data_IF_262473118627
#
_entry.id   IF_262473118627
#
_cell.length_a   1.000
_cell.length_b   1.000
_cell.length_c   1.000
_cell.angle_alpha   90.00
_cell.angle_beta   90.00
_cell.angle_gamma   90.00
#
_symmetry.space_group_name_H-M   'P 1'
#
loop_
_entity.id
_entity.type
_entity.pdbx_description
1 polymer ?
#
# COMPACT_ATOMS: atom_id res chain seq x y z
N UNK A 1 29.05 1.60 14.29
CA UNK A 1 28.40 0.14 14.09
C UNK A 1 27.23 1.55 13.02
N UNK A 2 26.84 0.56 12.14
CA UNK A 2 25.83 0.89 10.92
C UNK A 2 24.48 1.34 11.74
N UNK A 3 23.92 0.36 12.47
CA UNK A 3 22.62 1.03 12.97
C UNK A 3 22.75 1.82 14.55
N UNK A 4 22.26 2.80 15.42
CA UNK A 4 22.95 3.32 16.62
C UNK A 4 21.72 3.42 17.06
N UNK A 5 21.81 2.00 18.10
CA UNK A 5 20.62 2.20 18.83
C UNK A 5 21.16 2.55 20.47
N UNK A 6 20.57 3.34 21.10
CA UNK A 6 20.66 4.15 22.72
C UNK A 6 20.17 3.57 23.66
N UNK A 7 20.19 4.09 24.84
CA UNK A 7 19.57 3.80 26.30
C UNK A 7 18.79 2.57 26.12
N UNK A 8 17.36 2.29 26.28
CA UNK A 8 17.00 0.48 26.08
C UNK A 8 17.03 0.31 25.50
N UNK A 9 17.07 0.11 24.14
CA UNK A 9 17.26 -0.68 22.98
C UNK A 9 18.42 -0.83 22.96
N UNK A 10 19.55 -0.11 23.27
CA UNK A 10 21.22 -0.59 23.32
C UNK A 10 21.38 -1.97 24.39
N UNK A 11 20.75 -1.19 25.42
CA UNK A 11 20.66 -2.07 26.75
C UNK A 11 19.66 -3.68 26.60
N UNK A 12 19.08 -3.56 25.80
CA UNK A 12 18.37 -4.64 25.51
C UNK A 12 19.28 -5.87 24.31
N UNK A 13 19.77 -5.15 23.19
CA UNK A 13 20.61 -5.88 22.04
C UNK A 13 21.55 -6.21 23.06
N UNK A 14 22.39 -5.78 23.40
CA UNK A 14 23.37 -6.25 24.12
C UNK A 14 23.47 -7.02 25.13
N UNK A 15 22.08 -7.08 25.85
CA UNK A 15 21.73 -8.59 27.05
C UNK A 15 21.66 -9.91 26.06
N UNK A 16 20.83 -9.45 25.33
CA UNK A 16 20.33 -10.88 23.66
C UNK A 16 22.02 -10.98 23.25
N UNK A 17 22.44 -10.38 22.97
CA UNK A 17 24.12 -10.53 22.07
C UNK A 17 25.10 -10.98 22.75
N UNK A 18 25.22 -10.93 24.37
CA UNK A 18 25.95 -11.58 25.39
C UNK A 18 25.83 -12.98 25.21
N UNK A 19 24.32 -13.44 25.07
CA UNK A 19 23.70 -15.09 25.18
C UNK A 19 23.48 -15.73 23.83
N UNK A 20 23.06 -14.88 22.96
CA UNK A 20 22.93 -15.50 21.82
C UNK A 20 23.77 -14.30 20.48
N UNK A 21 22.82 -14.78 19.29
CA UNK A 21 23.59 -14.23 18.03
C UNK A 21 22.23 -13.90 18.01
N UNK A 22 22.52 -12.20 16.99
CA UNK A 22 21.88 -11.40 16.74
C UNK A 22 21.36 -10.65 15.64
N UNK A 23 20.02 -10.63 14.62
CA UNK A 23 20.66 -10.18 13.53
C UNK A 23 19.06 -8.87 13.83
N UNK A 24 19.44 -7.55 12.95
CA UNK A 24 18.45 -6.96 12.84
C UNK A 24 17.93 -7.75 11.31
N UNK A 25 16.70 -7.63 10.85
CA UNK A 25 16.29 -8.73 9.33
C UNK A 25 15.28 -7.51 9.01
N UNK A 26 14.86 -7.77 7.56
CA UNK A 26 13.76 -7.40 7.11
C UNK A 26 14.05 -6.00 6.55
N UNK A 27 12.53 -4.89 6.40
CA UNK A 27 12.83 -3.64 5.91
C UNK A 27 13.70 -2.70 6.49
N UNK A 28 14.03 -2.83 7.57
CA UNK A 28 15.03 -1.87 8.59
C UNK A 28 16.62 -1.58 8.02
N UNK A 29 16.88 -3.49 7.39
CA UNK A 29 18.18 -3.34 7.13
C UNK A 29 18.35 -2.85 5.45
N UNK A 30 16.95 -3.43 4.50
CA UNK A 30 16.89 -2.80 3.37
C UNK A 30 16.80 -1.28 3.10
N UNK A 31 16.08 -0.36 4.00
CA UNK A 31 16.13 1.47 4.02
C UNK A 31 17.49 1.57 4.42
N UNK A 32 18.40 1.48 5.50
CA UNK A 32 19.41 1.65 5.82
C UNK A 32 20.44 1.32 4.24
N UNK A 33 20.24 0.27 3.39
CA UNK A 33 21.16 0.12 1.91
C UNK A 33 20.90 1.14 0.88
N UNK A 34 19.35 1.70 1.18
CA UNK A 34 18.81 2.21 -0.11
C UNK A 34 19.24 4.15 0.08
N UNK A 35 18.56 4.77 1.68
CA UNK A 35 18.36 5.57 2.04
C UNK A 35 19.70 6.05 3.29
N UNK A 36 20.66 5.00 3.65
CA UNK A 36 21.48 5.57 4.75
C UNK A 36 20.97 5.88 5.83
N UNK A 37 19.74 5.86 5.55
CA UNK A 37 19.24 6.46 7.18
C UNK A 37 18.01 5.65 7.52
N UNK A 38 18.01 5.63 9.08
CA UNK A 38 16.79 4.48 9.36
C UNK A 38 16.10 5.28 10.16
N UNK A 39 14.35 4.20 10.14
CA UNK A 39 13.52 4.69 10.47
C UNK A 39 13.71 3.63 11.61
N UNK A 40 13.07 3.72 12.88
CA UNK A 40 12.98 2.37 13.88
C UNK A 40 11.91 2.60 14.31
N UNK A 41 10.87 2.78 13.68
CA UNK A 41 9.32 2.18 13.95
C UNK A 41 9.14 1.13 13.72
N UNK A 42 9.48 0.16 13.33
CA UNK A 42 9.70 -1.30 12.76
C UNK A 42 10.72 -2.53 12.69
N UNK A 43 11.41 -2.45 13.79
CA UNK A 43 12.47 -3.25 14.30
C UNK A 43 12.12 -4.65 14.65
N UNK A 44 12.92 -5.44 12.90
CA UNK A 44 12.81 -7.06 13.47
C UNK A 44 13.46 -7.70 13.89
N UNK A 45 14.01 -8.14 15.01
CA UNK A 45 15.03 -8.79 15.48
C UNK A 45 15.48 -10.38 16.05
N UNK A 46 15.53 -11.39 14.63
CA UNK A 46 15.87 -13.06 15.13
C UNK A 46 16.62 -12.78 15.91
N UNK A 47 16.77 -14.05 16.86
CA UNK A 47 17.58 -14.28 17.79
C UNK A 47 17.81 -15.60 17.82
N UNK A 48 19.13 -16.27 17.47
CA UNK A 48 19.76 -17.25 17.52
C UNK A 48 20.56 -18.21 18.56
N UNK A 49 20.45 -19.47 18.78
CA UNK A 49 21.62 -20.08 20.27
C UNK A 49 20.61 -19.80 20.97
N UNK A 50 19.16 -19.41 21.16
CA UNK A 50 18.87 -19.12 22.46
C UNK A 50 17.08 -20.17 22.61
N UNK A 51 16.82 -20.39 23.09
CA UNK A 51 15.35 -20.86 23.26
C UNK A 51 14.17 -20.23 23.93
N UNK A 52 12.80 -20.08 23.45
CA UNK A 52 11.90 -19.15 23.90
C UNK A 52 12.14 -18.49 25.08
N UNK A 53 12.28 -19.55 26.28
CA UNK A 53 12.29 -19.21 28.18
C UNK A 53 13.37 -18.30 28.43
N UNK A 54 14.64 -18.75 27.33
CA UNK A 54 15.77 -17.93 27.75
C UNK A 54 15.75 -16.26 26.91
N UNK A 55 15.33 -16.03 26.29
CA UNK A 55 14.65 -14.90 25.08
C UNK A 55 14.04 -13.94 26.21
N UNK A 56 12.66 -14.76 26.64
CA UNK A 56 11.58 -14.27 27.17
C UNK A 56 12.15 -13.94 29.08
N UNK A 57 12.68 -14.47 29.33
CA UNK A 57 13.67 -14.46 30.77
C UNK A 57 14.49 -13.00 31.40
N UNK A 58 15.34 -12.43 29.38
CA UNK A 58 16.19 -11.72 29.07
C UNK A 58 15.05 -10.66 29.21
N UNK A 59 14.60 -10.46 28.22
CA UNK A 59 13.65 -9.46 27.79
C UNK A 59 12.55 -9.05 29.15
N UNK A 60 12.16 -10.12 30.14
CA UNK A 60 11.34 -9.66 31.37
C UNK A 60 11.80 -8.72 32.44
N UNK A 61 13.28 -8.38 32.26
CA UNK A 61 14.27 -7.95 32.93
C UNK A 61 13.95 -6.24 32.51
N UNK A 62 13.54 -6.08 31.35
CA UNK A 62 13.43 -4.62 31.01
C UNK A 62 11.49 -4.40 30.70
N UNK A 63 10.76 -5.25 30.56
CA UNK A 63 9.73 -4.94 30.81
C UNK A 63 8.74 -6.01 30.57
N UNK A 64 7.43 -5.86 30.33
CA UNK A 64 6.26 -6.88 30.22
C UNK A 64 6.65 -7.26 28.80
N UNK A 65 6.57 -8.93 28.76
CA UNK A 65 6.90 -9.80 27.50
C UNK A 65 5.22 -10.41 27.41
N UNK A 66 5.24 -10.06 25.96
CA UNK A 66 3.85 -10.10 25.33
C UNK A 66 4.07 -11.41 24.21
N UNK A 67 3.88 -12.75 24.53
CA UNK A 67 4.13 -13.61 23.54
C UNK A 67 2.57 -13.53 22.37
N UNK A 68 3.09 -13.16 21.11
CA UNK A 68 2.24 -13.04 19.79
C UNK A 68 2.39 -14.03 19.02
N UNK A 69 1.55 -14.77 19.26
CA UNK A 69 1.28 -16.36 18.01
C UNK A 69 2.39 -16.86 18.92
N UNK A 70 0.97 -17.90 19.68
CA UNK A 70 1.30 -19.22 20.67
C UNK A 70 2.82 -20.21 20.07
N UNK A 71 2.48 -20.22 18.27
CA UNK A 71 2.84 -20.85 17.17
C UNK A 71 4.53 -20.39 16.44
N UNK A 72 4.05 -18.74 16.28
CA UNK A 72 5.24 -18.35 15.80
C UNK A 72 6.34 -17.93 16.05
N UNK A 73 6.43 -18.10 17.51
CA UNK A 73 8.06 -17.47 18.21
C UNK A 73 8.60 -16.20 18.35
N UNK A 74 7.32 -15.10 18.36
CA UNK A 74 7.40 -13.83 18.37
C UNK A 74 6.90 -13.59 19.76
N UNK A 75 8.01 -12.59 20.44
CA UNK A 75 8.31 -11.68 21.29
C UNK A 75 8.17 -10.20 21.40
N UNK A 76 7.22 -9.50 21.95
CA UNK A 76 6.75 -8.49 21.92
C UNK A 76 7.45 -7.82 23.65
N UNK A 77 7.94 -6.43 23.40
CA UNK A 77 8.65 -5.87 24.76
C UNK A 77 7.69 -4.77 25.01
N UNK A 78 6.91 -4.58 25.89
CA UNK A 78 5.96 -3.67 26.08
C UNK A 78 6.68 -1.73 26.46
N UNK A 79 7.90 -1.98 26.88
CA UNK A 79 8.92 -0.83 26.61
C UNK A 79 9.71 -0.27 25.77
N UNK A 80 9.22 -1.30 24.67
CA UNK A 80 9.72 -1.00 23.17
C UNK A 80 8.69 -2.09 22.42
N UNK A 81 7.59 -0.90 21.68
CA UNK A 81 6.84 -1.23 21.35
C UNK A 81 7.22 -1.63 19.60
N UNK A 82 7.95 -1.14 19.18
CA UNK A 82 7.86 -0.91 17.79
C UNK A 82 9.36 -2.49 17.55
N UNK A 83 9.77 -3.05 18.53
CA UNK A 83 10.75 -3.77 18.71
C UNK A 83 9.67 -5.50 18.20
N UNK A 84 10.47 -5.85 17.02
CA UNK A 84 9.68 -7.71 17.30
C UNK A 84 10.84 -8.05 17.54
N UNK A 85 10.88 -9.24 18.50
CA UNK A 85 11.70 -10.33 18.78
C UNK A 85 10.99 -11.93 18.12
N UNK A 86 11.88 -12.08 17.38
CA UNK A 86 11.47 -13.90 16.86
C UNK A 86 12.61 -14.53 16.86
N UNK A 87 12.57 -16.24 17.36
CA UNK A 87 13.33 -16.72 16.81
C UNK A 87 13.48 -17.38 14.86
N UNK A 88 14.16 -17.60 14.62
CA UNK A 88 14.25 -18.14 13.35
C UNK A 88 13.71 -19.42 13.40
N UNK A 89 12.37 -19.27 12.01
CA UNK A 89 11.57 -20.40 12.13
C UNK A 89 11.72 -20.90 10.19
N UNK A 90 11.11 -22.43 10.55
CA UNK A 90 10.35 -22.91 9.53
C UNK A 90 9.04 -22.66 8.58
N UNK A 91 8.59 -22.18 7.61
CA UNK A 91 7.44 -22.37 7.36
C UNK A 91 6.94 -23.53 6.61
N UNK A 92 5.85 -24.14 6.90
CA UNK A 92 5.14 -25.43 5.33
C UNK A 92 4.03 -24.73 5.19
N UNK A 93 3.31 -24.80 4.21
CA UNK A 93 2.10 -24.84 3.79
C UNK A 93 1.86 -26.50 3.97
N UNK A 94 0.48 -26.65 4.15
CA UNK A 94 -0.63 -27.93 4.42
C UNK A 94 -1.51 -27.57 4.01
N UNK A 95 -2.16 -26.43 3.42
CA UNK A 95 -3.33 -26.03 2.75
C UNK A 95 -3.31 -25.47 1.93
N UNK A 96 -4.45 -25.21 1.22
CA UNK A 96 -4.47 -23.48 0.74
C UNK A 96 -4.86 -22.31 1.32
N UNK A 97 -5.59 -22.17 1.78
CA UNK A 97 -5.46 -21.23 2.61
C UNK A 97 -4.13 -20.42 3.84
N UNK A 98 -4.26 -19.58 4.15
CA UNK A 98 -3.01 -18.64 4.50
C UNK A 98 -3.03 -19.76 6.19
N UNK A 99 -3.90 -19.58 6.77
CA UNK A 99 -3.99 -20.43 8.19
C UNK A 99 -3.84 -21.77 8.46
N UNK A 100 -3.36 -22.38 7.27
CA UNK A 100 -2.63 -23.70 7.13
C UNK A 100 -1.40 -24.02 6.91
N UNK A 101 -0.07 -23.27 7.84
CA UNK A 101 1.04 -23.21 7.69
C UNK A 101 0.97 -23.93 8.92
N UNK A 102 2.42 -25.26 9.06
CA UNK A 102 3.31 -25.48 9.96
C UNK A 102 4.35 -24.65 10.69
N UNK A 103 4.55 -23.90 11.41
CA UNK A 103 5.65 -23.51 12.11
C UNK A 103 6.15 -24.04 12.67
N UNK A 104 7.81 -24.22 12.35
CA UNK A 104 8.40 -25.25 12.90
C UNK A 104 9.60 -23.77 13.62
N UNK A 105 10.39 -23.66 14.85
CA UNK A 105 11.04 -23.19 15.62
C UNK A 105 12.55 -23.69 15.30
N UNK A 106 13.29 -23.09 15.18
CA UNK A 106 14.63 -23.56 15.40
C UNK A 106 15.52 -22.59 15.98
N UNK A 107 16.16 -22.87 17.05
CA UNK A 107 17.62 -22.30 17.54
C UNK A 107 18.89 -21.63 17.07
N UNK A 108 18.75 -23.16 15.61
CA UNK A 108 20.49 -22.93 15.14
C UNK A 108 19.47 -22.79 13.66
N UNK A 109 19.18 -22.39 12.60
CA UNK A 109 18.80 -22.72 11.73
C UNK A 109 19.92 -22.17 11.01
N UNK A 110 20.42 -22.21 9.74
CA UNK A 110 21.11 -21.81 8.63
C UNK A 110 20.47 -20.39 8.55
N UNK A 111 21.29 -19.33 8.55
CA UNK A 111 21.09 -18.23 7.67
C UNK A 111 20.69 -17.26 6.67
N UNK A 112 21.15 -18.50 5.88
CA UNK A 112 20.53 -18.36 4.26
C UNK A 112 19.47 -19.22 3.93
N UNK A 113 19.11 -20.38 4.77
CA UNK A 113 17.72 -21.16 4.97
C UNK A 113 16.71 -20.09 5.50
N UNK A 114 17.02 -19.45 6.84
CA UNK A 114 16.01 -18.60 7.05
C UNK A 114 15.84 -17.56 6.28
N UNK A 115 16.40 -17.19 5.87
CA UNK A 115 16.39 -16.28 4.12
C UNK A 115 15.05 -16.26 3.31
N UNK A 116 15.82 -17.63 3.28
CA UNK A 116 14.58 -18.42 1.62
C UNK A 116 13.66 -18.25 1.92
N UNK A 117 12.91 -18.52 3.16
CA UNK A 117 11.60 -17.90 3.19
C UNK A 117 10.52 -16.59 2.73
N UNK A 118 11.83 -15.42 2.76
CA UNK A 118 11.10 -14.42 2.68
C UNK A 118 10.78 -14.12 1.14
N UNK A 119 10.38 -12.63 0.71
CA UNK A 119 9.65 -12.78 -0.80
C UNK A 119 10.56 -12.60 -1.35
N UNK A 120 11.42 -11.33 -1.83
CA UNK A 120 12.22 -11.03 -2.24
C UNK A 120 13.93 -10.79 -1.99
N UNK A 121 14.76 -10.97 -2.95
CA UNK A 121 16.17 -10.83 -2.65
C UNK A 121 16.49 -9.59 -1.60
N UNK A 122 15.58 -8.47 -1.90
CA UNK A 122 15.99 -7.25 -1.34
C UNK A 122 15.54 -7.35 0.07
N UNK A 123 14.69 -7.79 0.98
CA UNK A 123 14.48 -8.09 1.65
C UNK A 123 15.10 -9.01 2.64
N UNK A 124 15.95 -9.90 1.82
CA UNK A 124 16.73 -11.06 2.51
C UNK A 124 17.82 -10.56 3.49
N UNK A 125 18.35 -9.50 3.41
CA UNK A 125 19.16 -8.94 4.35
C UNK A 125 19.29 -9.31 5.87
N UNK A 126 20.28 -9.27 6.43
CA UNK A 126 20.33 -9.67 7.67
C UNK A 126 21.87 -8.74 8.18
N UNK A 127 21.89 -7.79 9.23
CA UNK A 127 22.70 -7.61 10.08
C UNK A 127 23.15 -7.38 11.51
N UNK A 128 24.29 -8.45 10.97
CA UNK A 128 24.88 -8.97 12.23
C UNK A 128 25.31 -8.02 13.25
N UNK A 129 24.37 -7.92 14.58
CA UNK A 129 24.65 -7.06 15.37
C UNK A 129 26.00 -6.80 16.50
N UNK A 130 26.46 -7.86 16.47
CA UNK A 130 27.80 -8.04 16.96
C UNK A 130 29.06 -7.57 16.08
N UNK A 131 29.33 -7.89 14.68
CA UNK A 131 30.01 -8.01 14.07
C UNK A 131 30.05 -6.96 13.26
N UNK A 132 28.74 -5.83 13.01
CA UNK A 132 28.82 -4.80 12.59
C UNK A 132 28.66 -5.52 10.95
N UNK A 133 28.09 -5.88 10.38
CA UNK A 133 28.29 -6.70 9.18
C UNK A 133 26.69 -7.11 8.52
N UNK A 134 26.72 -6.54 7.05
CA UNK A 134 25.38 -6.50 6.61
C UNK A 134 25.48 -8.28 5.63
N UNK A 135 25.19 -8.91 5.89
CA UNK A 135 24.98 -10.11 5.60
C UNK A 135 24.12 -10.28 4.23
N UNK A 136 24.30 -10.89 3.20
CA UNK A 136 23.38 -10.96 1.97
C UNK A 136 24.12 -12.43 1.27
N UNK A 137 22.76 -12.98 1.20
CA UNK A 137 23.09 -14.57 0.58
C UNK A 137 22.34 -15.02 -0.76
N UNK A 138 21.79 -13.72 -1.03
CA UNK A 138 20.42 -14.04 -2.24
C UNK A 138 20.83 -13.08 -3.32
N UNK A 139 22.02 -12.04 -3.31
CA UNK A 139 22.67 -10.92 -3.91
C UNK A 139 21.51 -9.87 -4.11
N UNK A 140 20.77 -9.46 -3.42
CA UNK A 140 20.10 -8.15 -2.85
C UNK A 140 20.72 -7.05 -3.68
N UNK A 141 21.78 -6.90 -2.55
CA UNK A 141 22.39 -5.22 -2.90
C UNK A 141 22.50 -5.13 -4.53
N UNK A 142 22.97 -6.43 -5.28
CA UNK A 142 22.83 -5.90 -6.47
C UNK A 142 21.83 -5.92 -7.67
N UNK A 143 20.17 -6.52 -6.82
CA UNK A 143 18.93 -6.36 -7.42
C UNK A 143 18.63 -5.05 -6.72
N UNK A 144 18.99 -4.41 -5.55
CA UNK A 144 18.76 -3.20 -4.94
C UNK A 144 19.29 -2.54 -5.89
N UNK A 145 20.73 -2.37 -6.27
CA UNK A 145 21.50 -1.33 -7.34
C UNK A 145 20.67 -1.16 -8.54
N UNK A 146 20.22 -2.35 -9.12
CA UNK A 146 19.81 -2.26 -10.32
C UNK A 146 18.30 -1.86 -10.39
N UNK A 147 17.85 -1.82 -9.06
CA UNK A 147 16.52 -1.25 -9.03
C UNK A 147 14.94 -2.42 -9.66
N UNK A 148 15.62 -3.52 -8.97
CA UNK A 148 15.20 -5.12 -9.39
C UNK A 148 14.27 -5.57 -8.25
N UNK A 149 13.01 -5.75 -8.12
CA UNK A 149 12.58 -6.96 -6.97
C UNK A 149 12.21 -8.41 -7.79
N UNK A 150 12.90 -9.47 -7.28
CA UNK A 150 13.47 -10.82 -7.26
C UNK A 150 13.04 -11.51 -6.40
N UNK A 151 12.34 -12.28 -6.43
CA UNK A 151 11.68 -13.34 -5.88
C UNK A 151 13.38 -14.44 -5.17
N UNK A 152 13.20 -14.83 -4.05
CA UNK A 152 14.58 -15.50 -4.25
C UNK A 152 14.19 -17.25 -4.00
N UNK A 153 12.81 -17.60 -4.04
CA UNK A 153 13.08 -18.90 -4.77
C UNK A 153 11.50 -19.20 -4.91
N UNK A 154 11.12 -20.03 -6.10
CA UNK A 154 9.92 -19.81 -6.61
C UNK A 154 9.33 -20.60 -5.95
N UNK A 155 9.34 -21.46 -5.31
CA UNK A 155 8.70 -22.77 -4.75
C UNK A 155 8.03 -21.85 -3.04
N UNK A 156 8.90 -21.66 -2.70
CA UNK A 156 8.19 -20.85 -1.70
C UNK A 156 7.41 -19.09 -1.41
N UNK A 157 8.02 -18.43 -2.62
CA UNK A 157 7.03 -17.82 -3.29
C UNK A 157 5.60 -17.87 -3.11
N UNK A 158 5.43 -18.74 -4.34
CA UNK A 158 4.31 -19.69 -4.56
C UNK A 158 3.28 -20.09 -2.91
N UNK A 159 3.80 -20.14 -2.20
CA UNK A 159 3.29 -20.81 -1.15
C UNK A 159 1.99 -19.33 -0.27
N UNK A 160 2.56 -18.49 -0.65
CA UNK A 160 1.50 -16.78 0.10
C UNK A 160 1.50 -16.09 -1.33
N UNK A 161 0.49 -16.22 -1.60
CA UNK A 161 -0.17 -15.47 -2.54
C UNK A 161 -0.09 -14.36 -2.84
N UNK A 162 -0.13 -13.47 -1.25
CA UNK A 162 0.05 -12.13 -0.60
C UNK A 162 1.27 -11.75 -1.41
N UNK A 163 2.02 -11.98 -2.12
CA UNK A 163 3.10 -11.82 -2.49
C UNK A 163 3.33 -11.16 -3.82
N UNK A 164 2.24 -11.61 -4.18
CA UNK A 164 2.27 -10.90 -5.94
C UNK A 164 1.25 -9.23 -5.50
N UNK A 165 0.85 -9.34 -4.89
CA UNK A 165 -0.10 -7.72 -4.09
C UNK A 165 1.16 -7.00 -3.76
N UNK A 166 2.38 -7.71 -2.58
CA UNK A 166 3.46 -7.09 -2.18
C UNK A 166 4.53 -7.14 -3.43
N UNK A 167 4.65 -7.64 -4.43
CA UNK A 167 5.07 -6.87 -5.38
C UNK A 167 4.94 -5.43 -6.04
N UNK A 168 3.52 -5.81 -6.04
CA UNK A 168 2.74 -4.83 -6.74
C UNK A 168 3.40 -3.47 -5.92
N UNK A 169 3.05 -3.37 -4.54
CA UNK A 169 2.96 -2.26 -3.34
C UNK A 169 4.47 -1.66 -3.58
N UNK A 170 5.68 -2.93 -3.45
CA UNK A 170 6.95 -2.45 -3.43
C UNK A 170 7.51 -1.62 -4.78
N UNK A 171 7.22 -2.11 -5.93
CA UNK A 171 7.41 -1.61 -7.25
C UNK A 171 7.00 -0.08 -7.20
N UNK A 172 5.48 0.10 -6.57
CA UNK A 172 5.00 1.73 -6.14
C UNK A 172 6.58 2.20 -4.95
N UNK A 173 6.39 1.42 -3.97
CA UNK A 173 6.99 2.80 -2.92
C UNK A 173 8.39 2.89 -3.18
N UNK A 174 9.14 1.75 -3.98
CA UNK A 174 10.57 2.00 -4.42
C UNK A 174 11.05 2.19 -6.18
N UNK A 175 9.47 2.39 -7.00
CA UNK A 175 9.73 2.53 -7.91
C UNK A 175 10.99 1.71 -8.63
N UNK A 176 10.67 0.40 -8.38
CA UNK A 176 11.70 -0.93 -8.93
C UNK A 176 10.50 -1.32 -10.12
N UNK A 177 11.76 -2.45 -10.63
CA UNK A 177 10.87 -3.21 -11.66
C UNK A 177 10.68 -4.80 -11.28
N UNK A 178 9.68 -5.52 -11.54
CA UNK A 178 9.78 -6.93 -11.43
C UNK A 178 11.02 -7.71 -12.42
N UNK A 179 11.49 -8.23 -11.40
CA UNK A 179 12.35 -9.80 -12.82
C UNK A 179 11.35 -10.50 -13.63
N UNK A 180 11.88 -10.60 -14.82
CA UNK A 180 10.98 -11.04 -15.62
C UNK A 180 10.76 -12.91 -15.02
N UNK A 181 11.11 -13.48 -14.29
CA UNK A 181 11.05 -14.98 -14.01
C UNK A 181 9.35 -14.91 -12.88
N UNK A 182 10.11 -13.75 -11.75
CA UNK A 182 9.20 -13.44 -10.76
C UNK A 182 8.39 -12.78 -11.33
N UNK A 183 8.24 -12.16 -12.48
CA UNK A 183 6.84 -11.50 -13.18
C UNK A 183 6.10 -12.90 -13.73
N UNK A 184 6.10 -14.02 -14.47
CA UNK A 184 5.92 -15.37 -15.03
C UNK A 184 5.41 -16.00 -13.73
N UNK A 185 6.21 -15.97 -12.89
CA UNK A 185 5.45 -16.85 -11.34
C UNK A 185 4.25 -16.27 -11.55
N UNK A 186 3.98 -15.14 -10.91
CA UNK A 186 3.07 -14.08 -10.91
C UNK A 186 1.76 -14.21 -11.50
N UNK A 187 1.97 -14.14 -12.69
CA UNK A 187 1.35 -14.76 -13.94
C UNK A 187 0.56 -15.81 -13.74
N UNK A 188 1.42 -17.04 -13.59
CA UNK A 188 0.35 -18.10 -13.91
C UNK A 188 -0.14 -18.74 -12.17
N UNK A 189 0.61 -17.62 -11.10
CA UNK A 189 -0.30 -17.89 -9.86
C UNK A 189 -1.92 -17.05 -9.87
N UNK A 190 -1.41 -16.25 -10.72
CA UNK A 190 -3.12 -15.50 -10.80
C UNK A 190 -3.86 -16.15 -11.92
N UNK A 191 -3.26 -17.20 -12.98
CA UNK A 191 -3.93 -17.67 -13.93
C UNK A 191 -4.86 -18.82 -13.27
N UNK A 192 -4.25 -19.45 -12.02
CA UNK A 192 -4.90 -20.75 -11.23
C UNK A 192 -5.30 -20.30 -10.23
N UNK A 193 -5.96 -18.70 -9.77
CA UNK A 193 -6.58 -18.62 -9.15
C UNK A 193 -6.47 -18.62 -7.73
N UNK A 194 -5.12 -18.44 -7.54
CA UNK A 194 -4.45 -18.46 -6.07
C UNK A 194 -4.88 -17.47 -5.61
N UNK A 195 -4.98 -16.15 -5.94
CA UNK A 195 -5.71 -14.87 -5.03
C UNK A 195 -7.21 -14.93 -4.31
N UNK A 196 -7.70 -15.98 -5.05
CA UNK A 196 -9.34 -15.97 -4.89
C UNK A 196 -8.72 -16.93 -2.99
N UNK A 197 -8.13 -17.09 -3.01
CA UNK A 197 -8.11 -17.88 -1.32
C UNK A 197 -7.41 -16.55 0.01
N UNK A 198 -7.21 -15.44 -0.94
CA UNK A 198 -6.69 -14.67 -0.30
C UNK A 198 -7.87 -13.80 0.35
N UNK A 199 -7.77 -13.24 1.93
CA UNK A 199 -8.62 -12.79 2.85
C UNK A 199 -8.61 -10.97 2.79
N UNK A 200 -9.42 -11.01 2.32
CA UNK A 200 -10.12 -9.49 2.19
C UNK A 200 -9.35 -8.39 2.63
N UNK A 201 -8.79 -8.26 3.67
CA UNK A 201 -7.87 -7.53 4.96
C UNK A 201 -6.76 -7.46 5.01
N UNK A 202 -6.46 -9.30 4.26
CA UNK A 202 -4.95 -9.01 3.71
C UNK A 202 -4.88 -8.27 2.27
N UNK A 203 -5.77 -7.93 1.26
CA UNK A 203 -5.90 -7.74 0.44
C UNK A 203 -5.68 -5.93 0.43
N UNK A 204 -6.64 -5.70 1.20
CA UNK A 204 -6.88 -4.49 2.04
C UNK A 204 -5.66 -3.94 2.29
N UNK A 205 -4.95 -4.10 3.30
CA UNK A 205 -3.80 -4.15 3.83
C UNK A 205 -2.87 -3.79 2.62
N UNK A 206 -2.37 -4.07 1.40
CA UNK A 206 -1.37 -4.19 0.30
C UNK A 206 -1.87 -2.81 -0.46
N UNK A 207 -3.19 -3.29 -0.85
CA UNK A 207 -3.99 -1.96 -1.77
C UNK A 207 -3.64 -0.58 -0.62
N UNK A 208 -3.74 -0.49 0.38
CA UNK A 208 -3.17 0.71 1.32
C UNK A 208 -2.16 1.21 1.23
N UNK A 209 -1.39 0.30 1.16
CA UNK A 209 0.50 0.71 1.12
C UNK A 209 0.77 1.25 -0.24
N UNK A 210 -0.22 0.53 -1.41
CA UNK A 210 0.52 0.67 -2.44
C UNK A 210 -0.33 1.95 -2.78
N UNK A 211 -1.45 2.31 -2.40
CA UNK A 211 -2.22 3.61 -3.08
C UNK A 211 -1.08 5.07 -2.37
N UNK A 212 -0.48 4.56 -0.50
CA UNK A 212 0.13 5.49 -0.16
C UNK A 212 1.49 5.82 -0.17
N UNK A 213 1.49 4.88 -1.54
CA UNK A 213 3.21 5.33 -2.17
C UNK A 213 3.24 6.43 -2.82
N UNK A 214 4.47 7.26 -3.21
CA UNK A 214 4.48 7.95 -3.95
C UNK A 214 3.94 7.90 -5.81
N UNK A 215 4.58 6.78 -6.05
CA UNK A 215 3.51 6.53 -7.27
C UNK A 215 2.62 5.11 -7.51
N UNK A 216 1.38 5.35 -7.04
CA UNK A 216 0.74 4.31 -7.65
C UNK A 216 0.46 3.50 -8.38
N UNK A 217 0.17 4.45 -9.77
CA UNK A 217 0.41 4.15 -10.94
C UNK A 217 0.99 2.61 -11.21
N UNK A 218 2.17 2.83 -10.95
CA UNK A 218 3.46 2.10 -10.93
C UNK A 218 2.71 -0.02 -10.80
N UNK A 219 2.24 0.26 -8.80
CA UNK A 219 1.89 -1.15 -8.65
C UNK A 219 0.39 -1.68 -9.70
N UNK A 220 -0.53 -0.14 -9.52
CA UNK A 220 -1.42 -0.22 -10.74
C UNK A 220 -1.19 -1.07 -12.01
N UNK A 221 -1.08 -0.87 -12.59
CA UNK A 221 -0.47 -1.31 -14.13
C UNK A 221 0.23 -2.34 -14.07
N UNK A 222 1.34 -2.73 -13.32
CA UNK A 222 1.45 -4.24 -12.96
C UNK A 222 0.63 -5.07 -12.54
N UNK A 223 -0.12 -4.71 -11.35
CA UNK A 223 -1.37 -5.77 -11.74
C UNK A 223 -2.95 -5.94 -12.44
N UNK A 224 -2.41 -4.95 -13.39
CA UNK A 224 -3.72 -5.11 -14.81
C UNK A 224 -2.67 -5.66 -15.40
N UNK A 225 -1.40 -5.63 -15.90
CA UNK A 225 -0.94 -6.38 -16.77
C UNK A 225 -0.42 -7.99 -16.65
N UNK A 226 -0.93 -8.80 -15.42
CA UNK A 226 -0.57 -10.18 -14.78
C UNK A 226 -2.14 -10.06 -14.33
N UNK A 227 -2.88 -9.34 -14.64
CA UNK A 227 -5.02 -9.60 -14.14
C UNK A 227 -5.12 -10.37 -12.78
N UNK A 228 -4.23 -9.27 -11.88
CA UNK A 228 -4.37 -9.36 -10.90
C UNK A 228 -5.51 -8.12 -9.92
N UNK A 229 -5.93 -7.03 -10.68
CA UNK A 229 -5.87 -6.18 -9.93
C UNK A 229 -7.65 -6.38 -9.50
N UNK A 230 -8.12 -5.87 -8.61
CA UNK A 230 -9.17 -5.70 -7.91
C UNK A 230 -10.42 -5.83 -8.88
N UNK A 231 -11.83 -6.79 -8.90
CA UNK A 231 -12.80 -5.93 -9.45
C UNK A 231 -13.84 -5.02 -8.70
N UNK A 232 -14.46 -4.42 -9.73
CA UNK A 232 -14.68 -4.34 -11.20
C UNK A 232 -13.81 -3.35 -12.06
N UNK A 233 -12.28 -3.00 -11.63
CA UNK A 233 -11.04 -1.91 -12.33
C UNK A 233 -10.85 -2.53 -13.01
N UNK A 234 -10.62 -3.12 -13.87
CA UNK A 234 -10.46 -4.09 -14.62
C UNK A 234 -11.44 -3.42 -16.19
N UNK A 235 -13.22 -3.22 -15.99
CA UNK A 235 -13.40 -2.33 -16.62
C UNK A 235 -13.37 -1.24 -17.05
N UNK A 236 -12.37 -0.50 -16.50
CA UNK A 236 -12.26 1.04 -16.19
C UNK A 236 -11.34 0.62 -18.03
N UNK A 237 -10.81 -0.83 -18.30
CA UNK A 237 -9.57 -0.66 -19.04
C UNK A 237 -10.61 -0.81 -20.38
N UNK A 238 -11.06 -1.06 -20.75
CA UNK A 238 -12.38 -1.10 -21.55
C UNK A 238 -13.36 -0.12 -22.15
N UNK A 239 -13.16 0.75 -21.35
CA UNK A 239 -14.21 1.53 -21.28
C UNK A 239 -13.59 3.24 -21.78
N UNK A 240 -14.12 3.72 -22.91
CA UNK A 240 -13.61 4.55 -23.99
C UNK A 240 -14.16 5.93 -23.35
N UNK A 241 -13.39 7.03 -23.85
CA UNK A 241 -13.28 8.44 -23.68
C UNK A 241 -13.14 8.97 -24.85
N UNK A 242 -13.73 10.18 -24.81
CA UNK A 242 -13.76 11.62 -25.78
C UNK A 242 -12.14 11.70 -25.76
N UNK A 243 -11.47 11.17 -27.03
CA UNK A 243 -10.48 11.61 -27.02
C UNK A 243 -9.90 13.21 -27.32
N UNK A 244 -10.70 14.10 -27.35
CA UNK A 244 -10.97 15.37 -27.62
C UNK A 244 -10.62 15.60 -26.06
N UNK A 245 -10.75 15.62 -25.28
CA UNK A 245 -11.07 15.54 -23.48
C UNK A 245 -10.04 14.62 -22.88
N UNK A 246 -9.89 13.53 -23.53
CA UNK A 246 -9.19 12.71 -22.58
C UNK A 246 -8.34 11.76 -24.16
N UNK A 247 -6.87 12.64 -24.23
CA UNK A 247 -6.41 11.76 -25.28
C UNK A 247 -5.33 10.69 -24.65
N UNK A 248 -5.66 10.33 -23.37
CA UNK A 248 -5.30 8.97 -22.49
C UNK A 248 -6.10 8.07 -22.79
N UNK A 249 -7.21 8.41 -23.66
CA UNK A 249 -7.96 6.74 -23.99
C UNK A 249 -8.91 6.54 -23.70
N UNK A 250 -8.42 5.72 -22.40
CA UNK A 250 -9.36 5.14 -21.49
C UNK A 250 -9.28 5.57 -20.44
N UNK A 251 -10.75 4.90 -19.54
CA UNK A 251 -10.68 5.56 -18.21
C UNK A 251 -9.56 4.92 -17.29
N UNK A 252 -9.18 3.85 -17.75
CA UNK A 252 -7.97 3.09 -16.47
C UNK A 252 -7.07 4.25 -17.03
N UNK A 253 -6.59 4.20 -17.80
CA UNK A 253 -5.27 5.30 -17.87
C UNK A 253 -5.41 6.75 -17.12
N UNK A 254 -6.58 7.34 -17.11
CA UNK A 254 -6.91 8.65 -16.44
C UNK A 254 -6.87 8.30 -15.29
N UNK A 255 -7.25 7.25 -14.51
CA UNK A 255 -7.58 6.71 -13.28
C UNK A 255 -6.04 6.83 -12.70
N UNK A 256 -4.96 6.10 -13.79
CA UNK A 256 -3.60 6.08 -12.78
C UNK A 256 -2.95 7.36 -13.13
N UNK A 257 -3.24 8.21 -14.07
CA UNK A 257 -2.78 10.02 -13.77
C UNK A 257 -3.55 10.67 -12.47
N UNK A 258 -4.58 10.10 -12.72
CA UNK A 258 -5.64 11.14 -11.05
C UNK A 258 -5.30 10.42 -9.47
N UNK A 259 -4.49 9.05 -9.79
CA UNK A 259 -4.00 8.21 -8.00
C UNK A 259 -2.67 8.98 -8.30
N UNK A 260 -1.76 9.28 -9.17
CA UNK A 260 -0.55 9.99 -8.99
C UNK A 260 -0.51 11.19 -8.68
N UNK A 261 -1.54 12.00 -9.21
CA UNK A 261 -1.57 13.34 -8.81
C UNK A 261 -2.20 13.41 -7.57
N UNK A 262 -2.80 12.65 -6.70
CA UNK A 262 -3.10 12.82 -5.57
C UNK A 262 -2.61 12.28 -4.39
N UNK A 263 -1.54 11.97 -4.87
CA UNK A 263 -0.50 10.89 -3.94
C UNK A 263 0.56 12.40 -3.71
N UNK A 264 0.58 13.54 -4.67
CA UNK A 264 1.77 14.22 -4.31
C UNK A 264 0.79 15.62 -3.46
N UNK A 265 -0.67 15.75 -3.32
CA UNK A 265 -1.18 16.08 -2.54
C UNK A 265 -2.50 15.71 -1.31
N UNK A 266 -2.01 14.41 -1.15
CA UNK A 266 -2.71 13.60 -0.46
C UNK A 266 -2.27 14.05 1.13
N UNK A 267 -1.54 14.20 1.55
CA UNK A 267 -1.24 14.86 2.79
C UNK A 267 -1.41 16.23 3.75
N UNK A 268 -2.07 16.90 2.27
CA UNK A 268 -2.67 17.87 2.38
C UNK A 268 -4.67 17.78 2.80
N UNK A 269 -5.21 16.86 2.71
CA UNK A 269 -6.78 16.31 2.98
C UNK A 269 -6.40 15.95 4.34
N UNK A 270 -7.89 15.66 4.82
CA UNK A 270 -8.64 15.80 5.90
C UNK A 270 -7.69 14.03 6.43
N UNK A 271 -8.10 12.81 5.04
CA UNK A 271 -7.69 12.11 5.41
C UNK A 271 -7.21 11.43 4.31
N UNK A 272 -5.49 10.90 3.73
CA UNK A 272 -5.03 10.87 2.95
C UNK A 272 -5.60 9.47 2.65
N UNK A 273 -5.44 8.54 3.42
CA UNK A 273 -6.36 7.15 2.64
C UNK A 273 -7.64 6.81 1.83
N UNK A 274 -8.40 7.70 2.63
CA UNK A 274 -9.75 7.71 1.98
C UNK A 274 -10.03 8.78 1.03
N UNK A 275 -8.73 9.33 1.04
CA UNK A 275 -8.26 10.26 -0.55
C UNK A 275 -7.83 9.50 -1.53
N UNK A 276 -6.92 8.67 -1.37
CA UNK A 276 -6.50 7.76 -2.04
C UNK A 276 -7.08 6.88 -2.61
N UNK A 277 -8.15 6.11 -1.92
CA UNK A 277 -9.11 5.41 -2.57
C UNK A 277 -10.57 5.92 -3.32
N UNK A 278 -10.61 7.09 -3.17
CA UNK A 278 -11.62 7.57 -4.28
C UNK A 278 -11.07 8.50 -5.13
N UNK A 279 -9.80 8.66 -5.30
CA UNK A 279 -8.92 9.27 -6.90
C UNK A 279 -8.73 7.66 -7.17
N UNK A 280 -8.59 6.56 -6.80
CA UNK A 280 -9.08 5.28 -7.84
C UNK A 280 -10.50 5.26 -8.17
N UNK A 281 -11.22 5.24 -6.94
CA UNK A 281 -12.77 5.24 -7.21
C UNK A 281 -13.58 6.02 -7.97
N UNK A 282 -12.97 7.25 -8.73
CA UNK A 282 -14.10 8.40 -8.87
C UNK A 282 -15.03 8.38 -9.98
N UNK A 283 -14.16 7.02 -10.80
CA UNK A 283 -14.73 7.18 -11.85
C UNK A 283 -14.96 5.90 -12.34
N UNK A 284 -15.38 5.20 -11.25
CA UNK A 284 -15.62 3.67 -11.41
C UNK A 284 -17.50 3.14 -11.83
N UNK A 285 -18.29 4.47 -11.86
CA UNK A 285 -19.38 4.46 -12.60
C UNK A 285 -19.39 4.28 -13.80
N UNK A 286 -18.62 5.13 -14.58
CA UNK A 286 -18.15 5.16 -16.18
C UNK A 286 -18.85 3.79 -17.11
N UNK A 287 -18.38 3.00 -16.52
CA UNK A 287 -18.83 1.59 -17.86
C UNK A 287 -19.99 1.26 -17.77
N UNK A 288 -20.77 1.36 -16.39
CA UNK A 288 -22.24 1.21 -16.73
C UNK A 288 -23.02 2.02 -17.19
N UNK A 289 -22.67 3.66 -17.63
CA UNK A 289 -22.99 4.65 -18.44
C UNK A 289 -22.77 5.15 -19.48
N UNK A 290 -21.53 4.80 -20.09
CA UNK A 290 -20.26 5.49 -21.25
C UNK A 290 -21.65 5.25 -22.12
N UNK A 291 -21.80 5.87 -22.98
CA UNK A 291 -22.57 6.19 -24.08
C UNK A 291 -21.42 5.88 -25.44
N UNK A 292 -21.79 4.98 -26.97
CA UNK A 292 -21.03 5.01 -27.85
C UNK A 292 -20.07 6.12 -28.55
N UNK A 293 -20.50 7.31 -27.86
CA UNK A 293 -20.07 8.45 -27.94
C UNK A 293 -19.23 9.01 -27.45
N UNK A 294 -18.65 8.24 -25.78
CA UNK A 294 -17.69 8.31 -24.72
C UNK A 294 -18.24 9.12 -23.81
N UNK A 295 -19.53 9.44 -23.97
CA UNK A 295 -20.47 10.82 -22.90
C UNK A 295 -20.46 9.44 -21.33
N UNK A 296 -20.35 10.49 -20.19
CA UNK A 296 -21.19 9.45 -19.25
C UNK A 296 -21.66 9.84 -18.48
N UNK A 297 -23.16 10.36 -18.36
CA UNK A 297 -24.19 10.98 -17.84
C UNK A 297 -24.25 10.03 -16.90
N UNK A 298 -24.12 10.97 -15.50
CA UNK A 298 -24.81 9.91 -13.96
C UNK A 298 -23.35 8.63 -13.86
N UNK A 299 -22.35 8.94 -13.88
CA UNK A 299 -21.63 7.81 -13.56
C UNK A 299 -20.77 8.11 -11.72
N UNK A 300 -21.43 9.20 -11.43
CA UNK A 300 -21.14 9.79 -10.35
C UNK A 300 -22.07 8.39 -8.73
N UNK A 301 -23.52 8.74 -9.57
CA UNK A 301 -24.60 7.89 -9.19
C UNK A 301 -24.30 6.32 -9.13
N UNK A 302 -23.90 5.78 -10.32
CA UNK A 302 -23.46 4.91 -11.07
C UNK A 302 -22.19 4.60 -9.94
N UNK A 303 -21.47 5.20 -9.81
CA UNK A 303 -20.11 5.10 -8.99
C UNK A 303 -20.24 3.95 -7.59
N UNK A 304 -21.44 5.42 -6.88
CA UNK A 304 -21.44 5.09 -5.74
C UNK A 304 -22.91 3.72 -5.62
N UNK A 305 -23.47 3.20 -6.50
CA UNK A 305 -23.72 2.03 -7.02
C UNK A 305 -22.99 0.83 -6.94
N UNK A 306 -21.58 1.12 -7.91
CA UNK A 306 -20.78 -0.04 -7.61
C UNK A 306 -19.91 -0.16 -6.36
N UNK A 307 -19.55 1.28 -5.93
CA UNK A 307 -19.23 1.11 -4.90
C UNK A 307 -19.85 0.30 -3.78
N UNK A 308 -20.83 0.35 -3.76
CA UNK A 308 -22.19 -0.56 -2.72
C UNK A 308 -21.77 -1.98 -2.80
N UNK A 309 -21.89 -2.24 -4.38
CA UNK A 309 -22.00 -3.92 -4.54
C UNK A 309 -20.57 -3.76 -4.58
N UNK A 310 -19.45 -3.77 -4.53
CA UNK A 310 -18.59 -4.03 -4.66
C UNK A 310 -16.66 -4.07 -3.25
N UNK A 311 -17.27 -2.98 -3.19
CA UNK A 311 -16.01 -2.48 -2.13
C UNK A 311 -16.93 -2.34 -0.70
N UNK A 312 -18.24 -1.75 -0.64
CA UNK A 312 -18.81 -1.30 0.91
C UNK A 312 -18.33 -2.66 1.95
N UNK A 313 -17.95 -4.26 1.47
CA UNK A 313 -17.53 -4.94 2.56
C UNK A 313 -15.98 -4.74 2.85
N UNK A 314 -15.34 -4.11 1.85
CA UNK A 314 -13.78 -4.44 1.88
C UNK A 314 -13.52 -3.42 3.32
N UNK A 315 -14.01 -2.46 3.48
CA UNK A 315 -14.21 -1.27 4.09
C UNK A 315 -14.94 -1.66 5.52
N UNK A 316 -14.28 -1.95 7.02
CA UNK A 316 -15.02 -1.89 8.08
C UNK A 316 -15.64 -0.65 8.47
N UNK A 317 -14.37 0.74 8.37
CA UNK A 317 -14.45 1.95 8.82
C UNK A 317 -15.93 2.26 7.98
N UNK A 318 -17.00 2.74 8.63
CA UNK A 318 -18.20 3.56 8.08
C UNK A 318 -17.72 4.70 7.89
N UNK A 319 -17.05 5.60 8.77
CA UNK A 319 -16.67 6.82 8.17
C UNK A 319 -15.59 7.23 6.66
N UNK A 320 -14.62 6.18 6.95
CA UNK A 320 -14.30 5.98 5.37
C UNK A 320 -15.29 5.41 4.28
N UNK A 321 -15.91 5.00 4.59
CA UNK A 321 -16.86 4.29 3.30
C UNK A 321 -17.72 5.48 3.03
N UNK A 322 -18.62 6.63 3.92
CA UNK A 322 -18.97 7.39 4.08
C UNK A 322 -17.84 8.71 3.08
N UNK A 323 -16.67 9.12 3.37
CA UNK A 323 -16.29 9.61 2.82
C UNK A 323 -15.75 9.45 1.36
N UNK A 324 -15.73 8.02 1.30
CA UNK A 324 -15.38 7.44 -0.38
C UNK A 324 -16.59 7.38 -0.83
N UNK A 325 -17.27 7.39 -1.20
CA UNK A 325 -18.95 7.49 -1.25
C UNK A 325 -19.61 8.93 -1.63
N UNK A 326 -19.04 10.03 -0.71
CA UNK A 326 -19.36 11.07 -1.30
C UNK A 326 -18.89 12.05 -1.87
N UNK A 327 -17.20 11.34 -2.13
CA UNK A 327 -16.13 12.24 -2.91
C UNK A 327 -16.44 12.02 -4.25
N UNK A 328 -16.82 10.37 -4.85
CA UNK A 328 -17.13 9.51 -6.03
C UNK A 328 -18.52 10.43 -6.25
N UNK A 329 -19.28 11.06 -5.48
CA UNK A 329 -20.80 11.49 -6.18
C UNK A 329 -20.18 12.85 -6.20
N UNK A 330 -19.49 13.41 -5.65
CA UNK A 330 -19.51 14.91 -5.86
C UNK A 330 -18.08 15.46 -6.38
N UNK A 331 -16.95 14.30 -6.71
CA UNK A 331 -15.74 15.04 -7.50
C UNK A 331 -16.30 16.11 -8.41
N UNK A 332 -17.16 15.88 -9.28
CA UNK A 332 -17.59 16.80 -10.84
C UNK A 332 -18.23 18.04 -10.31
N UNK A 333 -18.55 17.99 -8.99
CA UNK A 333 -19.51 19.05 -8.69
C UNK A 333 -19.14 20.26 -8.74
N UNK A 334 -17.78 20.44 -8.59
CA UNK A 334 -17.45 22.08 -8.58
C UNK A 334 -16.68 21.90 -9.83
N UNK A 335 -16.14 21.41 -10.52
CA UNK A 335 -16.32 22.07 -11.82
C UNK A 335 -17.15 22.14 -12.78
N UNK A 336 -18.16 21.44 -12.63
CA UNK A 336 -19.57 21.88 -13.09
C UNK A 336 -20.03 23.00 -12.95
N UNK A 337 -20.13 23.57 -11.90
CA UNK A 337 -20.71 24.57 -11.15
C UNK A 337 -19.75 25.81 -11.91
N UNK A 338 -18.73 25.42 -12.04
CA UNK A 338 -17.52 26.82 -12.48
C UNK A 338 -17.79 27.07 -13.90
N UNK A 339 -17.79 25.53 -14.56
CA UNK A 339 -18.75 25.86 -16.13
C UNK A 339 -19.76 26.49 -16.32
N UNK A 340 -20.81 25.97 -15.30
CA UNK A 340 -22.08 26.47 -15.80
C UNK A 340 -22.93 28.20 -14.98
N UNK A 341 -21.37 28.39 -14.79
CA UNK A 341 -21.73 29.78 -13.65
C UNK A 341 -22.97 29.48 -12.36
N UNK A 342 -23.25 28.57 -12.06
CA UNK A 342 -23.93 28.15 -10.47
C UNK A 342 -24.13 28.96 -9.58
N UNK A 343 -25.49 29.45 -9.55
CA UNK A 343 -25.86 30.18 -8.38
C UNK A 343 -25.30 29.81 -6.85
N UNK A 344 -25.81 30.57 -5.56
CA UNK A 344 -25.31 30.47 -4.25
C UNK A 344 -25.68 29.02 -4.00
N UNK A 345 -27.34 29.10 -4.11
CA UNK A 345 -27.77 28.04 -3.78
C UNK A 345 -27.36 26.35 -3.84
N UNK A 346 -26.71 26.55 -5.42
CA UNK A 346 -26.17 25.20 -5.47
C UNK A 346 -24.82 25.16 -4.91
N UNK A 347 -24.23 25.89 -5.04
CA UNK A 347 -22.89 25.81 -3.77
C UNK A 347 -23.38 25.41 -2.60
N UNK A 348 -23.98 26.16 -1.77
CA UNK A 348 -24.76 25.84 -0.48
C UNK A 348 -25.39 24.62 -0.43
N UNK A 349 -25.91 23.93 -1.27
CA UNK A 349 -26.41 22.46 -1.60
C UNK A 349 -25.30 21.59 -1.38
N UNK A 350 -23.94 21.82 -2.08
CA UNK A 350 -23.29 20.98 -2.07
C UNK A 350 -22.61 21.06 -1.02
N UNK A 351 -22.45 22.22 -0.65
CA UNK A 351 -22.12 21.86 1.09
C UNK A 351 -22.18 21.62 2.24
N UNK A 352 -23.51 21.44 1.99
CA UNK A 352 -24.92 20.88 3.15
C UNK A 352 -24.28 19.32 2.80
N UNK A 353 -23.95 18.61 1.36
CA UNK A 353 -24.02 17.57 0.87
C UNK A 353 -22.81 16.46 1.85
N UNK A 354 -21.45 17.53 1.79
CA UNK A 354 -20.51 17.23 2.15
C UNK A 354 -20.05 17.12 3.99
N UNK A 355 -20.82 18.52 4.59
CA UNK A 355 -20.91 18.51 5.80
C UNK A 355 -20.57 17.95 7.16
N UNK A 356 -19.67 17.68 7.48
CA UNK A 356 -19.46 16.75 8.60
C UNK A 356 -18.94 15.24 8.07
N UNK A 357 -18.74 15.46 6.99
CA UNK A 357 -17.69 14.14 6.26
C UNK A 357 -16.08 14.15 5.71
N UNK A 358 -16.14 15.74 4.89
CA UNK A 358 -14.60 15.89 4.43
C UNK A 358 -15.05 17.44 4.49
N UNK A 359 -13.73 18.14 5.00
CA UNK A 359 -13.76 20.00 4.37
C UNK A 359 -13.72 19.95 2.87
N UNK A 360 -14.00 21.10 2.45
CA UNK A 360 -14.24 21.66 1.01
C UNK A 360 -12.90 21.40 0.19
N UNK A 361 -11.67 21.49 0.95
CA UNK A 361 -10.51 21.51 0.14
C UNK A 361 -10.60 20.58 0.24
N UNK A 362 -10.53 19.11 0.56
CA UNK A 362 -10.17 17.64 0.11
C UNK A 362 -11.16 17.72 -1.56
N UNK A 363 -12.20 18.00 -1.69
CA UNK A 363 -13.16 18.51 -3.01
C UNK A 363 -12.27 19.21 -3.67
N UNK A 364 -12.02 20.48 -3.38
CA UNK A 364 -10.98 21.22 -4.26
C UNK A 364 -9.69 20.42 -4.85
N UNK A 365 -9.37 19.76 -4.14
CA UNK A 365 -7.74 18.70 -4.15
C UNK A 365 -8.46 17.48 -5.53
N UNK A 366 -9.70 16.98 -5.00
CA UNK A 366 -9.91 15.90 -5.52
C UNK A 366 -10.18 16.52 -7.48
N UNK A 367 -11.05 17.69 -7.61
CA UNK A 367 -11.43 18.24 -8.80
C UNK A 367 -10.23 18.74 -9.48
N UNK A 368 -9.07 19.02 -8.85
CA UNK A 368 -7.87 19.20 -9.54
C UNK A 368 -7.00 18.50 -10.04
N UNK A 369 -7.22 16.97 -9.17
CA UNK A 369 -6.39 16.01 -9.67
C UNK A 369 -7.34 15.14 -10.84
N UNK A 370 -8.74 14.83 -10.82
CA UNK A 370 -9.26 14.70 -12.04
C UNK A 370 -9.12 15.40 -13.42
N UNK A 371 -8.96 17.27 -13.13
CA UNK A 371 -8.76 17.60 -14.13
C UNK A 371 -6.93 18.36 -14.89
N UNK A 372 -6.32 17.69 -13.60
CA UNK A 372 -4.92 17.71 -14.18
C UNK A 372 -4.59 16.21 -14.73
N UNK A 373 -5.01 15.26 -14.57
CA UNK A 373 -5.09 13.72 -14.60
C UNK A 373 -5.46 14.08 -16.59
N UNK A 374 -6.02 14.84 -17.47
CA UNK A 374 -6.73 14.80 -18.47
C UNK A 374 -5.54 15.30 -19.08
N UNK A 375 -4.87 14.57 -20.13
CA UNK A 375 -3.28 14.87 -20.89
C UNK A 375 -3.75 16.07 -21.94
N UNK A 376 -5.32 16.53 -22.32
CA UNK A 376 -5.75 17.66 -22.66
C UNK A 376 -5.14 19.09 -21.76
N UNK A 377 -4.39 18.93 -21.14
CA UNK A 377 -4.14 20.10 -20.03
C UNK A 377 -4.62 21.47 -20.20
N UNK A 378 -5.55 22.45 -19.75
CA UNK A 378 -5.89 23.64 -20.01
C UNK A 378 -5.19 24.16 -18.42
N UNK A 379 -4.22 24.77 -18.28
CA UNK A 379 -3.68 25.40 -16.75
C UNK A 379 -4.79 26.36 -16.22
N UNK A 380 -5.30 27.41 -17.55
CA UNK A 380 -6.29 28.51 -16.59
C UNK A 380 -7.60 27.29 -16.31
N UNK A 381 -7.99 26.63 -16.56
CA UNK A 381 -9.19 25.49 -15.84
C UNK A 381 -8.76 25.85 -14.21
N UNK A 382 -7.44 25.29 -13.80
CA UNK A 382 -7.48 25.49 -12.40
C UNK A 382 -7.33 26.89 -11.86
N UNK A 383 -6.97 27.92 -12.25
CA UNK A 383 -7.04 29.42 -11.59
C UNK A 383 -8.71 29.84 -12.18
N UNK A 384 -8.95 29.68 -12.73
CA UNK A 384 -11.32 29.86 -12.48
C UNK A 384 -11.59 28.92 -11.68
N UNK A 385 -11.36 27.63 -11.20
CA UNK A 385 -12.00 26.81 -10.17
C UNK A 385 -11.16 27.20 -8.68
N UNK A 386 -10.21 27.98 -8.59
CA UNK A 386 -9.77 28.47 -7.22
C UNK A 386 -10.34 29.93 -7.46
N UNK A 387 -10.27 30.73 -8.19
CA UNK A 387 -10.64 31.85 -8.17
C UNK A 387 -12.50 31.67 -8.00
N UNK A 388 -13.50 30.58 -8.70
CA UNK A 388 -14.54 30.28 -8.13
C UNK A 388 -15.09 29.95 -6.92
N UNK A 389 -13.93 29.12 -5.81
CA UNK A 389 -14.33 29.12 -4.65
C UNK A 389 -13.87 29.98 -3.48
N UNK A 390 -12.58 30.88 -4.03
CA UNK A 390 -12.75 32.18 -3.61
C UNK A 390 -13.53 33.00 -3.18
N UNK A 391 -14.16 33.45 -4.66
CA UNK A 391 -15.16 34.41 -4.29
C UNK A 391 -16.56 33.72 -3.74
N UNK A 392 -16.97 32.04 -4.14
CA UNK A 392 -17.94 31.58 -2.56
C UNK A 392 -17.90 31.93 -1.51
N UNK A 393 -16.56 31.03 -1.24
CA UNK A 393 -15.73 31.16 0.21
C UNK A 393 -16.49 32.83 1.03
N UNK A 394 -15.87 33.60 0.06
CA UNK A 394 -15.90 35.06 0.94
C UNK A 394 -17.04 35.67 1.13
N UNK A 395 -18.09 35.09 -0.06
CA UNK A 395 -20.18 35.37 0.01
C UNK A 395 -20.38 34.98 1.20
N UNK A 396 -20.03 33.48 1.20
CA UNK A 396 -21.01 32.73 2.21
C UNK A 396 -20.57 32.55 3.54
N UNK A 397 -19.30 32.65 3.76
CA UNK A 397 -18.42 32.03 4.89
C UNK A 397 -18.76 33.72 5.73
#
# INVERSE_FOLDING_TARGET
>A
MKFKFEGLEKQVLDSLSKKGRIYLVGGIVRDYLLYHQVDYHDVDVEIYDLEIEEIDTILSKYGHVNRVGKSFGILKLDTLPHFDFAMPRKERKNGKTHREFDVTVYKNLDLKEACRRRDFTVNAFMYDYKNDQILDFYNGKVDLQKGILKMIDEKTFQEDPLRILRLAQFMARFEMKADKKTKEVCQRMVQNGELDYLSKERILQEYNKLLLSNHPSIGLRFLLEIGAIIEPLETLVTCPQRLDFHPEGNVMNHTLLVVDLAALCRQKTSWPLAFMWSALLHDIGKPLVTTPEGKAPGHNESGVQVFNQYFNHFFENKKMKKYIKTMIYYHMHLMNMVRNQSKDYSYYKLLKGIEGIFPLEDLVCMSKCDKLGRLANRPETISTLDAYVEEKVSRLG
#
